data_IF_440501486221
#
_entry.id   IF_440501486221
#
_cell.length_a   1.000
_cell.length_b   1.000
_cell.length_c   1.000
_cell.angle_alpha   90.00
_cell.angle_beta   90.00
_cell.angle_gamma   90.00
#
_symmetry.space_group_name_H-M   'P 1'
#
loop_
_entity.id
_entity.type
_entity.pdbx_description
1 polymer ?
#
# COMPACT_ATOMS: atom_id res chain seq x y z
N UNK A 1 -10.39 45.28 -44.47
CA UNK A 1 -9.40 46.47 -45.33
C UNK A 1 -9.04 45.60 -46.55
N UNK A 2 -9.23 46.21 -48.01
CA UNK A 2 -8.71 45.53 -48.80
C UNK A 2 -7.44 46.19 -48.88
N UNK A 3 -6.47 44.82 -48.84
CA UNK A 3 -4.73 44.58 -49.05
C UNK A 3 -4.46 44.24 -50.31
N UNK A 4 -4.83 45.30 -51.64
CA UNK A 4 -4.48 45.11 -52.75
C UNK A 4 -3.54 46.34 -53.13
N UNK A 5 -2.29 45.80 -53.51
CA UNK A 5 -0.86 46.93 -53.54
C UNK A 5 -1.61 47.94 -54.26
N UNK A 6 -1.84 48.97 -53.93
CA UNK A 6 -2.73 50.06 -54.50
C UNK A 6 -1.11 50.53 -55.49
N UNK A 7 -1.38 50.94 -56.61
CA UNK A 7 -0.22 51.45 -57.32
C UNK A 7 0.70 52.48 -57.11
N UNK A 8 2.19 52.36 -57.32
CA UNK A 8 2.96 53.77 -56.89
C UNK A 8 3.05 54.63 -58.01
N UNK A 9 2.30 53.84 -59.44
CA UNK A 9 2.84 54.40 -60.72
C UNK A 9 1.97 54.60 -61.46
N UNK A 10 1.20 56.63 -61.66
CA UNK A 10 -0.28 56.42 -62.86
C UNK A 10 0.47 57.59 -64.09
N UNK A 11 -0.41 56.73 -65.11
CA UNK A 11 -0.34 57.18 -66.34
C UNK A 11 -0.67 58.39 -66.43
N UNK A 12 -1.96 59.09 -65.66
CA UNK A 12 -2.34 59.97 -65.69
C UNK A 12 -2.51 60.77 -64.15
N UNK A 13 -2.99 62.01 -64.08
CA UNK A 13 -3.14 62.28 -62.47
C UNK A 13 -4.20 61.41 -62.11
N UNK A 14 -3.81 60.93 -60.81
CA UNK A 14 -4.41 59.71 -59.96
C UNK A 14 -6.06 60.73 -59.30
N UNK A 15 -7.11 60.48 -58.88
CA UNK A 15 -8.36 61.05 -58.92
C UNK A 15 -8.04 61.73 -57.08
N UNK A 16 -6.79 60.85 -56.04
CA UNK A 16 -6.69 60.93 -55.26
C UNK A 16 -6.06 62.57 -55.32
N UNK A 17 -4.72 62.39 -56.22
CA UNK A 17 -3.80 63.78 -56.55
C UNK A 17 -4.72 64.92 -56.86
N UNK A 18 -5.67 64.61 -57.99
CA UNK A 18 -6.40 66.03 -58.31
C UNK A 18 -7.29 66.66 -57.36
N UNK A 19 -7.78 65.54 -56.08
CA UNK A 19 -8.41 66.30 -54.83
C UNK A 19 -7.36 67.00 -54.01
N UNK A 20 -6.10 66.41 -53.59
CA UNK A 20 -5.30 67.63 -53.61
C UNK A 20 -5.09 68.66 -53.80
N UNK A 21 -4.43 68.53 -54.93
CA UNK A 21 -4.36 69.70 -56.17
C UNK A 21 -5.53 70.76 -56.00
N UNK A 22 -6.45 70.51 -55.64
CA UNK A 22 -7.89 71.49 -56.19
C UNK A 22 -8.03 72.05 -54.59
N UNK A 23 -8.18 71.29 -53.23
CA UNK A 23 -8.07 71.84 -52.10
C UNK A 23 -7.22 72.94 -51.41
N UNK A 24 -6.00 73.15 -52.59
CA UNK A 24 -4.97 73.56 -51.99
C UNK A 24 -3.63 73.04 -51.19
N UNK A 25 -2.46 74.16 -50.68
CA UNK A 25 -1.59 73.86 -49.29
C UNK A 25 -2.70 73.94 -48.18
N UNK A 26 -2.01 72.58 -46.72
CA UNK A 26 -3.10 72.90 -45.83
C UNK A 26 -2.44 72.32 -45.13
N UNK A 27 -2.23 71.93 -43.30
CA UNK A 27 -1.44 71.74 -42.60
C UNK A 27 -1.16 69.89 -42.71
N UNK A 28 -1.97 69.67 -43.71
CA UNK A 28 -2.22 67.81 -44.06
C UNK A 28 -1.69 67.85 -45.57
N UNK A 29 -1.77 69.08 -46.40
CA UNK A 29 -1.37 68.82 -47.91
C UNK A 29 -0.16 70.26 -47.75
N UNK A 30 1.58 69.66 -48.27
CA UNK A 30 2.15 70.29 -48.45
C UNK A 30 2.99 70.34 -49.99
N UNK A 31 3.01 71.67 -50.76
CA UNK A 31 3.24 71.79 -52.03
C UNK A 31 4.38 72.21 -51.84
N UNK A 32 5.43 71.65 -53.21
CA UNK A 32 6.85 72.16 -52.95
C UNK A 32 7.39 72.09 -55.06
N UNK A 33 7.44 73.24 -55.47
CA UNK A 33 7.91 73.28 -56.82
C UNK A 33 8.98 72.55 -57.01
N UNK A 34 10.40 72.67 -56.43
CA UNK A 34 11.44 71.74 -56.25
C UNK A 34 11.25 70.37 -55.29
N UNK A 35 12.48 69.61 -55.47
CA UNK A 35 12.49 68.36 -54.54
C UNK A 35 13.51 68.95 -53.82
N UNK A 36 14.53 70.00 -54.19
CA UNK A 36 15.37 70.36 -53.40
C UNK A 36 15.07 71.18 -52.50
N UNK A 37 13.80 71.63 -52.17
CA UNK A 37 13.11 72.00 -50.82
C UNK A 37 12.56 71.01 -50.36
N UNK A 38 12.47 69.55 -50.82
CA UNK A 38 12.32 68.81 -49.57
C UNK A 38 13.67 68.53 -48.25
N UNK A 39 13.33 68.98 -47.15
CA UNK A 39 14.53 68.67 -46.11
C UNK A 39 13.73 67.78 -45.35
N UNK A 40 14.85 67.05 -44.44
CA UNK A 40 14.59 66.11 -43.09
C UNK A 40 13.52 66.78 -42.14
N UNK A 41 13.71 68.42 -42.08
CA UNK A 41 12.95 69.19 -41.36
C UNK A 41 11.26 69.21 -41.49
N UNK A 42 11.07 69.45 -43.10
CA UNK A 42 9.74 69.81 -43.75
C UNK A 42 9.14 68.08 -43.33
N UNK A 43 9.79 66.57 -43.91
CA UNK A 43 9.49 65.10 -43.37
C UNK A 43 8.72 64.93 -41.86
N UNK A 44 10.03 65.18 -41.29
CA UNK A 44 9.55 65.21 -39.35
C UNK A 44 8.25 66.13 -39.21
N UNK A 45 8.58 67.63 -39.62
CA UNK A 45 7.61 67.90 -39.23
C UNK A 45 6.21 67.73 -39.46
N UNK A 46 5.81 66.73 -40.82
CA UNK A 46 4.76 66.25 -41.53
C UNK A 46 4.39 65.26 -40.17
N UNK A 47 5.49 64.16 -40.47
CA UNK A 47 5.11 63.00 -39.83
C UNK A 47 4.54 63.31 -38.17
N UNK A 48 5.15 64.12 -37.39
CA UNK A 48 4.96 64.51 -36.05
C UNK A 48 3.41 64.91 -36.25
N UNK A 49 2.97 66.33 -37.27
CA UNK A 49 1.76 66.38 -37.36
C UNK A 49 0.93 65.59 -37.29
N UNK A 50 0.74 64.89 -38.08
CA UNK A 50 0.13 63.15 -37.80
C UNK A 50 -0.03 62.49 -36.79
N UNK A 51 1.34 62.25 -35.75
CA UNK A 51 1.29 62.04 -34.65
C UNK A 51 0.88 62.56 -33.27
N UNK A 52 0.24 63.68 -33.76
CA UNK A 52 -0.72 64.87 -32.76
C UNK A 52 -2.32 64.35 -32.52
N UNK A 53 -2.70 63.53 -33.33
CA UNK A 53 -4.17 63.23 -33.37
C UNK A 53 -4.01 61.93 -33.97
N UNK A 54 -4.34 60.54 -33.18
CA UNK A 54 -4.78 59.88 -34.09
C UNK A 54 -5.81 59.18 -34.79
N UNK A 55 -6.45 60.12 -35.27
CA UNK A 55 -7.62 60.20 -36.04
C UNK A 55 -6.82 60.63 -37.48
N UNK A 56 -5.67 61.34 -37.72
CA UNK A 56 -4.92 61.56 -38.81
C UNK A 56 -3.98 59.88 -39.39
N UNK A 57 -4.84 59.27 -40.11
CA UNK A 57 -3.57 58.52 -40.93
C UNK A 57 -1.84 59.00 -41.53
N UNK A 58 -2.21 60.24 -42.82
CA UNK A 58 -1.02 60.70 -43.55
C UNK A 58 -1.45 61.78 -43.67
N UNK A 59 -0.01 62.44 -43.78
CA UNK A 59 0.09 64.00 -44.15
C UNK A 59 0.55 64.03 -45.59
N UNK A 60 0.17 64.41 -47.08
CA UNK A 60 0.89 64.87 -48.02
C UNK A 60 1.67 65.38 -48.19
N UNK A 61 3.11 65.43 -48.99
CA UNK A 61 3.64 66.09 -49.88
C UNK A 61 3.80 65.92 -51.81
N UNK A 62 2.89 67.60 -52.05
CA UNK A 62 3.63 67.07 -53.75
C UNK A 62 4.41 67.73 -54.40
N UNK A 63 5.61 67.05 -54.70
CA UNK A 63 6.77 67.99 -55.36
C UNK A 63 6.68 67.67 -57.20
N UNK A 64 6.84 68.94 -57.63
CA UNK A 64 6.37 69.41 -59.12
C UNK A 64 5.09 70.04 -59.07
N UNK A 65 4.89 70.66 -58.27
CA UNK A 65 3.79 71.33 -58.16
C UNK A 65 3.98 72.62 -57.45
N UNK A 66 3.04 73.93 -58.36
CA UNK A 66 3.53 75.52 -57.76
C UNK A 66 1.96 75.43 -57.24
N UNK A 67 1.70 76.65 -56.81
CA UNK A 67 0.75 77.20 -56.06
C UNK A 67 0.40 78.55 -56.92
N UNK A 68 -0.74 78.35 -57.31
CA UNK A 68 -1.77 79.63 -57.82
C UNK A 68 -2.40 80.03 -57.18
N UNK A 69 -2.91 81.67 -57.09
CA UNK A 69 -3.82 82.17 -56.62
C UNK A 69 -5.08 82.19 -57.55
N UNK A 70 -6.40 82.15 -57.65
CA UNK A 70 -7.51 82.41 -58.90
C UNK A 70 -7.36 83.58 -58.19
N UNK A 71 -7.15 84.20 -59.14
CA UNK A 71 -7.70 86.02 -59.15
C UNK A 71 -9.35 86.05 -58.83
N UNK A 72 -10.22 85.88 -58.56
CA UNK A 72 -11.96 85.74 -59.09
C UNK A 72 -12.05 85.34 -57.87
N UNK A 73 -11.46 84.43 -57.22
CA UNK A 73 -12.04 83.63 -55.84
C UNK A 73 -11.12 83.46 -55.44
N UNK A 74 -10.18 83.67 -55.56
CA UNK A 74 -9.07 83.89 -54.00
C UNK A 74 -8.58 82.94 -53.69
N UNK A 75 -9.57 81.86 -54.18
CA UNK A 75 -8.51 80.39 -53.42
C UNK A 75 -7.19 79.74 -54.27
N UNK A 76 -6.57 79.53 -53.21
CA UNK A 76 -5.41 79.11 -53.74
C UNK A 76 -5.19 76.99 -54.14
N UNK A 77 -4.93 77.02 -55.33
CA UNK A 77 -4.91 75.40 -55.76
C UNK A 77 -3.56 75.48 -56.35
N UNK A 78 -3.08 74.07 -56.52
CA UNK A 78 -1.93 73.02 -56.73
C UNK A 78 -1.85 72.98 -58.30
N UNK A 79 -0.95 73.75 -58.98
CA UNK A 79 -0.61 73.53 -60.18
C UNK A 79 0.04 72.52 -60.49
N UNK A 80 0.55 70.81 -61.33
CA UNK A 80 1.57 70.45 -61.99
C UNK A 80 2.43 71.31 -62.65
N UNK A 81 3.93 71.75 -62.16
CA UNK A 81 4.29 72.16 -63.52
C UNK A 81 5.86 71.23 -63.54
N UNK A 82 5.81 70.13 -62.93
CA UNK A 82 6.84 69.13 -63.48
C UNK A 82 7.91 69.08 -62.31
N UNK A 83 9.36 68.15 -62.49
CA UNK A 83 10.39 67.81 -62.44
C UNK A 83 11.47 68.09 -62.97
N UNK A 84 12.29 69.23 -63.03
CA UNK A 84 13.16 69.41 -64.62
C UNK A 84 14.46 68.39 -64.45
N UNK A 85 14.84 67.55 -63.16
CA UNK A 85 15.67 66.62 -63.13
C UNK A 85 14.90 64.79 -63.29
N UNK A 86 13.62 65.02 -63.74
CA UNK A 86 12.65 64.06 -63.27
C UNK A 86 12.62 63.00 -62.26
N UNK A 87 11.62 62.20 -62.84
CA UNK A 87 11.03 61.36 -61.34
C UNK A 87 11.99 60.46 -60.52
N UNK A 88 12.90 60.01 -61.27
CA UNK A 88 13.84 59.03 -60.54
C UNK A 88 14.87 59.86 -59.34
N UNK A 89 15.15 60.98 -59.91
CA UNK A 89 16.16 61.39 -59.44
C UNK A 89 15.69 62.37 -57.80
N UNK A 90 14.25 62.98 -58.53
CA UNK A 90 13.69 63.14 -57.03
C UNK A 90 13.22 62.19 -56.13
N UNK A 91 12.73 61.23 -56.45
CA UNK A 91 12.37 60.22 -55.86
C UNK A 91 13.63 59.52 -55.20
N UNK A 92 14.82 59.28 -55.60
CA UNK A 92 15.98 59.04 -55.02
C UNK A 92 16.25 60.33 -53.80
N UNK A 93 16.07 61.05 -54.11
CA UNK A 93 16.64 62.53 -53.66
C UNK A 93 15.52 62.31 -52.12
N UNK A 94 14.06 62.03 -51.82
CA UNK A 94 13.24 62.42 -51.54
C UNK A 94 13.34 61.01 -50.30
N UNK A 95 13.71 59.55 -50.84
CA UNK A 95 14.35 58.65 -50.12
C UNK A 95 15.79 59.30 -48.88
N UNK A 96 16.58 59.54 -49.65
CA UNK A 96 17.90 60.11 -49.07
C UNK A 96 17.09 60.68 -47.78
N UNK A 97 16.58 61.88 -48.01
CA UNK A 97 15.94 62.94 -47.11
C UNK A 97 15.28 62.14 -45.57
N UNK A 98 14.37 61.35 -45.93
CA UNK A 98 13.60 60.56 -44.86
C UNK A 98 14.39 59.40 -44.20
N UNK A 99 15.77 58.99 -44.89
CA UNK A 99 16.63 58.38 -44.00
C UNK A 99 17.10 59.72 -43.14
N UNK A 100 17.46 60.16 -43.56
CA UNK A 100 17.89 61.22 -42.34
C UNK A 100 17.14 61.90 -41.26
N UNK A 101 15.63 61.78 -41.21
CA UNK A 101 15.39 61.48 -40.11
C UNK A 101 15.55 60.37 -38.99
N UNK A 102 15.68 61.10 -38.07
CA UNK A 102 15.22 59.81 -36.17
C UNK A 102 13.76 60.16 -35.52
N UNK A 103 14.31 58.73 -34.72
CA UNK A 103 14.45 57.78 -34.08
C UNK A 103 15.02 56.99 -35.49
N UNK A 104 13.90 56.65 -36.13
CA UNK A 104 13.74 55.42 -36.94
C UNK A 104 13.03 56.93 -38.24
N UNK A 105 13.61 56.63 -39.37
CA UNK A 105 13.08 56.86 -40.70
C UNK A 105 11.90 57.43 -40.61
N UNK A 106 11.14 58.37 -41.04
CA UNK A 106 9.78 58.38 -41.02
C UNK A 106 9.20 57.60 -42.41
N UNK A 107 7.66 56.74 -42.54
CA UNK A 107 7.58 55.93 -43.61
C UNK A 107 7.08 57.08 -44.68
N UNK A 108 7.71 56.52 -45.39
CA UNK A 108 7.50 57.69 -47.66
C UNK A 108 6.87 56.82 -48.22
N UNK A 109 5.36 57.02 -48.54
CA UNK A 109 5.00 56.57 -49.49
C UNK A 109 5.13 57.32 -51.18
N UNK A 110 6.19 56.86 -51.96
CA UNK A 110 6.12 57.35 -53.14
C UNK A 110 5.07 57.55 -54.14
N UNK A 111 4.45 57.95 -54.76
CA UNK A 111 3.67 57.83 -55.78
C UNK A 111 4.16 58.77 -56.85
N UNK A 112 4.55 58.20 -58.21
CA UNK A 112 4.62 59.26 -59.48
C UNK A 112 2.95 59.08 -59.85
N UNK A 113 3.10 60.49 -60.61
CA UNK A 113 1.53 60.80 -60.56
C UNK A 113 1.58 61.38 -62.19
N UNK A 114 0.96 61.22 -63.20
CA UNK A 114 0.90 61.89 -64.33
C UNK A 114 1.80 61.54 -65.60
N UNK A 115 2.74 60.25 -65.48
CA UNK A 115 4.23 59.83 -66.15
C UNK A 115 3.97 59.62 -67.69
N UNK A 116 2.89 60.08 -67.82
CA UNK A 116 2.07 60.00 -69.78
C UNK A 116 2.37 61.90 -70.24
N UNK A 117 1.89 62.51 -68.85
CA UNK A 117 1.09 63.99 -68.92
C UNK A 117 2.87 64.61 -69.34
N UNK A 118 2.75 66.29 -69.86
CA UNK A 118 4.02 67.03 -70.49
C UNK A 118 4.70 67.30 -68.87
N UNK A 119 4.10 67.45 -67.62
CA UNK A 119 4.86 67.76 -65.95
C UNK A 119 4.28 66.73 -64.84
N UNK A 120 4.75 65.67 -65.09
CA UNK A 120 4.95 64.73 -64.04
C UNK A 120 5.20 65.16 -62.92
N UNK A 121 4.77 64.74 -61.50
CA UNK A 121 5.06 64.94 -60.39
C UNK A 121 5.01 63.84 -59.38
N UNK A 122 5.44 64.40 -57.88
CA UNK A 122 5.71 63.47 -56.81
C UNK A 122 4.20 63.30 -56.35
N UNK A 123 3.63 62.45 -55.53
CA UNK A 123 3.05 62.52 -54.28
C UNK A 123 3.67 61.61 -53.50
N UNK A 124 3.93 62.37 -52.12
CA UNK A 124 5.10 61.93 -51.00
C UNK A 124 3.48 61.44 -49.76
N UNK A 125 3.09 60.68 -49.82
CA UNK A 125 2.58 60.01 -48.32
C UNK A 125 3.28 59.65 -47.34
N UNK A 126 3.62 60.27 -46.21
CA UNK A 126 4.23 60.58 -45.06
C UNK A 126 3.38 60.10 -43.88
N UNK A 127 3.91 59.28 -42.79
CA UNK A 127 3.38 58.53 -42.00
C UNK A 127 4.57 58.08 -40.86
N UNK A 128 4.01 58.94 -39.51
CA UNK A 128 5.25 58.48 -38.58
C UNK A 128 5.41 56.95 -37.73
N UNK A 129 6.85 56.77 -38.45
CA UNK A 129 7.09 55.39 -37.57
C UNK A 129 7.37 55.07 -36.14
N UNK A 130 7.92 55.72 -35.30
CA UNK A 130 8.27 56.08 -33.89
C UNK A 130 8.36 57.62 -34.12
N UNK A 131 6.94 58.47 -33.75
CA UNK A 131 6.81 59.56 -33.04
C UNK A 131 7.84 59.59 -31.42
N UNK A 132 8.42 60.87 -31.20
CA UNK A 132 8.42 62.25 -32.12
C UNK A 132 9.83 61.59 -32.87
N UNK A 133 9.56 62.56 -34.23
CA UNK A 133 10.64 62.27 -35.50
C UNK A 133 10.95 63.41 -35.00
N UNK A 134 12.71 63.90 -35.32
CA UNK A 134 13.49 64.58 -35.34
C UNK A 134 14.32 64.47 -36.70
N UNK A 135 14.75 65.69 -37.36
CA UNK A 135 14.97 66.30 -38.17
C UNK A 135 16.70 65.83 -38.08
N UNK A 136 18.10 66.19 -39.12
CA UNK A 136 19.65 65.92 -39.16
C UNK A 136 19.80 66.62 -37.90
N UNK A 137 19.30 67.70 -37.28
CA UNK A 137 19.35 68.66 -36.44
C UNK A 137 19.25 68.30 -35.10
N UNK A 138 18.55 67.17 -35.05
CA UNK A 138 18.03 66.87 -33.39
C UNK A 138 16.73 67.90 -33.27
N UNK A 139 16.25 68.77 -33.84
CA UNK A 139 15.19 69.38 -33.70
C UNK A 139 13.36 68.66 -34.17
N UNK A 140 13.04 69.14 -32.96
CA UNK A 140 11.30 68.51 -32.67
C UNK A 140 10.54 69.61 -33.49
N UNK A 141 9.72 69.26 -34.44
CA UNK A 141 9.30 70.29 -34.94
C UNK A 141 7.77 69.81 -35.58
N UNK A 142 6.91 70.63 -36.09
CA UNK A 142 5.13 69.73 -35.95
C UNK A 142 4.77 71.19 -37.08
N UNK A 143 3.21 71.03 -37.74
CA UNK A 143 3.24 72.24 -38.86
C UNK A 143 2.38 72.98 -37.93
N UNK A 144 2.02 74.03 -38.09
CA UNK A 144 0.99 75.20 -37.82
C UNK A 144 1.06 76.10 -39.22
N UNK A 145 -0.54 75.78 -39.51
CA UNK A 145 -0.55 76.03 -41.08
C UNK A 145 0.38 75.24 -42.20
N UNK A 146 0.81 77.06 -42.66
CA UNK A 146 1.64 76.95 -43.75
C UNK A 146 2.93 76.45 -43.25
N UNK A 147 3.69 77.21 -41.96
CA UNK A 147 4.69 77.12 -41.48
C UNK A 147 4.88 75.52 -40.21
N UNK A 148 6.21 75.82 -40.00
CA UNK A 148 7.08 74.96 -38.94
C UNK A 148 6.88 75.37 -37.46
N UNK A 149 6.23 75.05 -36.43
CA UNK A 149 6.70 75.57 -34.74
C UNK A 149 7.48 74.11 -34.16
N UNK A 150 8.07 74.86 -32.95
CA UNK A 150 8.73 73.68 -32.20
C UNK A 150 7.01 72.76 -31.46
N UNK A 151 7.61 71.43 -31.47
CA UNK A 151 6.67 70.97 -30.78
C UNK A 151 6.39 71.33 -29.04
N UNK A 152 5.51 71.67 -28.38
CA UNK A 152 5.47 72.20 -27.47
C UNK A 152 5.73 70.82 -25.96
N UNK A 153 6.08 70.99 -24.95
CA UNK A 153 6.16 70.40 -24.01
C UNK A 153 5.13 68.81 -23.68
N UNK A 154 4.14 69.88 -22.89
CA UNK A 154 2.55 68.61 -23.51
C UNK A 154 2.48 67.66 -25.03
N UNK A 155 2.89 68.29 -26.29
CA UNK A 155 2.53 67.69 -27.16
C UNK A 155 3.72 66.58 -27.11
N UNK A 156 5.10 66.37 -27.04
CA UNK A 156 6.06 65.68 -26.82
C UNK A 156 5.51 64.77 -25.75
N UNK A 157 5.09 64.80 -24.71
CA UNK A 157 4.97 64.51 -23.19
C UNK A 157 3.90 63.46 -23.68
N UNK A 158 2.44 63.96 -24.43
CA UNK A 158 1.29 63.20 -24.76
C UNK A 158 1.93 62.07 -26.26
N UNK A 159 3.10 62.31 -27.19
CA UNK A 159 3.71 61.14 -27.75
C UNK A 159 4.08 60.01 -27.02
N UNK A 160 4.81 60.48 -26.34
CA UNK A 160 5.39 59.79 -25.63
C UNK A 160 4.70 58.68 -24.28
N UNK A 161 3.97 59.07 -23.83
CA UNK A 161 2.98 58.65 -23.27
C UNK A 161 2.12 57.44 -23.97
N UNK A 162 1.16 57.87 -25.64
CA UNK A 162 1.02 56.99 -26.07
C UNK A 162 1.92 56.45 -26.81
N UNK A 163 3.11 56.24 -26.95
CA UNK A 163 4.05 55.28 -27.25
C UNK A 163 4.32 54.42 -26.11
N UNK A 164 4.87 54.47 -24.86
CA UNK A 164 4.91 53.80 -24.12
C UNK A 164 3.81 52.81 -23.75
N UNK A 165 2.30 53.72 -23.64
CA UNK A 165 1.19 53.13 -23.28
C UNK A 165 1.09 51.68 -24.52
N UNK A 166 1.50 52.30 -25.47
CA UNK A 166 1.24 50.80 -26.23
C UNK A 166 2.42 49.45 -26.29
N UNK A 167 3.37 50.12 -25.81
CA UNK A 167 4.41 48.84 -25.45
C UNK A 167 4.36 48.34 -24.13
N UNK A 168 3.88 49.10 -23.09
CA UNK A 168 3.59 48.58 -22.03
C UNK A 168 2.59 47.41 -22.13
N UNK A 169 1.32 47.93 -23.08
CA UNK A 169 0.03 47.12 -22.99
C UNK A 169 0.56 45.48 -23.86
N UNK A 170 1.59 46.11 -24.30
CA UNK A 170 2.43 44.44 -25.08
C UNK A 170 3.33 43.54 -24.23
N UNK A 171 4.02 44.25 -23.65
CA UNK A 171 4.48 43.50 -22.37
C UNK A 171 3.77 42.95 -21.31
N UNK A 172 3.04 43.85 -20.82
CA UNK A 172 1.66 43.73 -19.44
C UNK A 172 1.24 42.21 -20.75
N UNK A 173 0.63 42.36 -21.67
CA UNK A 173 0.18 40.43 -21.95
C UNK A 173 0.75 39.83 -21.97
N UNK A 174 2.16 40.19 -22.69
CA UNK A 174 3.20 38.86 -22.46
C UNK A 174 3.50 38.45 -21.34
N UNK A 175 3.69 39.27 -20.36
CA UNK A 175 3.84 38.68 -18.94
C UNK A 175 2.52 38.05 -17.65
N UNK A 176 1.47 38.30 -18.68
CA UNK A 176 0.10 38.06 -18.05
C UNK A 176 -0.23 36.60 -18.73
N UNK A 177 0.13 36.27 -19.84
CA UNK A 177 0.38 34.89 -20.90
C UNK A 177 1.36 34.15 -20.06
N UNK A 178 2.48 34.37 -20.17
CA UNK A 178 3.78 33.95 -19.38
C UNK A 178 3.33 33.41 -17.71
N UNK A 179 2.14 34.05 -17.27
CA UNK A 179 2.20 34.30 -15.81
C UNK A 179 0.80 32.74 -15.87
N UNK A 180 -0.24 33.01 -16.53
CA UNK A 180 -1.35 31.80 -16.46
C UNK A 180 -0.95 30.26 -16.88
N UNK A 181 0.71 30.49 -18.18
CA UNK A 181 0.96 29.29 -18.42
C UNK A 181 1.44 28.93 -17.06
N UNK A 182 2.35 29.55 -16.43
CA UNK A 182 2.74 29.39 -15.17
C UNK A 182 1.96 28.49 -13.88
N UNK A 183 1.23 29.77 -13.56
CA UNK A 183 -0.49 29.02 -13.12
C UNK A 183 -0.85 27.58 -13.24
N UNK A 184 -1.00 27.44 -14.17
CA UNK A 184 -1.20 26.00 -15.10
C UNK A 184 -0.24 25.50 -15.11
N UNK A 185 0.77 25.23 -14.98
CA UNK A 185 1.51 24.65 -14.65
C UNK A 185 1.75 23.64 -13.46
N UNK A 186 1.55 25.00 -12.46
CA UNK A 186 1.61 24.76 -10.80
C UNK A 186 0.31 23.39 -10.68
N UNK A 187 -0.90 24.45 -11.23
CA UNK A 187 -1.89 23.51 -11.01
C UNK A 187 -2.08 22.08 -11.74
N UNK A 188 -1.44 21.69 -12.63
CA UNK A 188 -1.44 20.45 -12.73
C UNK A 188 -0.34 19.39 -12.55
N UNK A 189 0.81 20.48 -11.81
CA UNK A 189 1.76 19.73 -10.86
C UNK A 189 0.68 19.33 -9.27
N UNK A 190 0.27 20.06 -9.10
CA UNK A 190 -0.79 19.98 -7.77
C UNK A 190 -1.75 18.48 -8.19
N UNK A 191 -2.25 18.62 -9.38
CA UNK A 191 -3.16 17.55 -9.79
C UNK A 191 -2.52 16.09 -9.74
N UNK A 192 -0.95 15.75 -9.97
CA UNK A 192 -0.07 14.85 -10.10
C UNK A 192 0.22 14.62 -9.02
N UNK A 193 0.60 15.18 -7.94
CA UNK A 193 0.42 14.99 -6.37
C UNK A 193 -0.49 14.25 -5.94
N UNK A 194 -1.51 15.34 -5.93
CA UNK A 194 -2.97 14.64 -5.54
C UNK A 194 -3.11 13.01 -6.06
N UNK A 195 -3.03 13.11 -7.33
CA UNK A 195 -3.48 11.39 -7.84
C UNK A 195 -1.97 10.62 -7.35
N UNK A 196 -0.76 11.15 -7.13
CA UNK A 196 0.33 9.72 -6.46
C UNK A 196 -0.19 9.86 -5.53
N UNK A 197 -0.79 10.45 -4.39
CA UNK A 197 -1.16 10.67 -2.90
C UNK A 197 -1.92 9.65 -2.85
N UNK A 198 -3.68 9.83 -3.62
CA UNK A 198 -4.15 8.85 -4.02
C UNK A 198 -3.80 7.28 -4.10
N UNK A 199 -2.98 6.97 -5.14
CA UNK A 199 -2.61 5.83 -6.18
C UNK A 199 -1.83 5.29 -4.57
N UNK A 200 -0.59 6.09 -4.34
CA UNK A 200 0.29 5.51 -3.32
C UNK A 200 0.63 5.41 -1.58
N UNK A 201 -0.46 6.20 -1.83
CA UNK A 201 -0.26 6.61 0.14
C UNK A 201 -2.24 6.04 0.41
N UNK A 202 -2.82 6.16 -0.32
CA UNK A 202 -4.37 6.03 0.33
C UNK A 202 -4.76 4.81 -0.28
N UNK A 203 -4.79 4.11 -0.80
CA UNK A 203 -4.84 3.02 -0.98
C UNK A 203 -3.99 1.57 -0.80
N UNK A 204 -2.74 1.79 -0.31
CA UNK A 204 -2.46 0.76 0.07
C UNK A 204 -2.45 0.89 1.46
N UNK A 205 -2.66 2.02 1.79
CA UNK A 205 -3.57 1.94 3.51
C UNK A 205 -4.59 1.30 3.39
N UNK A 206 -5.68 1.59 2.75
CA UNK A 206 -6.81 0.50 2.99
C UNK A 206 -6.87 -0.96 2.47
N UNK A 207 -5.90 -1.32 1.69
CA UNK A 207 -5.61 -2.54 1.50
C UNK A 207 -5.02 -3.09 2.74
N UNK A 208 -3.91 -2.53 3.31
CA UNK A 208 -2.88 -2.92 4.41
C UNK A 208 -4.56 -3.05 5.63
N UNK A 209 -5.03 -2.14 5.78
CA UNK A 209 -5.97 -2.38 7.11
C UNK A 209 -7.16 -3.58 6.62
N UNK A 210 -7.43 -4.17 5.16
CA UNK A 210 -8.08 -4.74 5.09
C UNK A 210 -7.61 -5.86 5.07
N UNK A 211 -6.25 -6.32 4.65
CA UNK A 211 -5.40 -7.53 5.37
C UNK A 211 -5.12 -7.52 7.06
N UNK A 212 -5.32 -6.23 7.35
CA UNK A 212 -5.07 -6.80 9.06
C UNK A 212 -6.21 -6.61 9.94
N UNK A 213 -7.29 -6.86 9.15
CA UNK A 213 -8.53 -6.96 9.47
C UNK A 213 -8.88 -9.18 9.56
N UNK A 214 -8.32 -9.04 7.77
CA UNK A 214 -8.86 -10.53 7.46
C UNK A 214 -7.47 -11.29 8.53
N UNK A 215 -6.45 -11.36 8.65
CA UNK A 215 -5.03 -11.41 9.64
C UNK A 215 -5.60 -11.71 10.66
N UNK A 216 -6.96 -10.21 11.77
CA UNK A 216 -7.46 -10.77 12.85
C UNK A 216 -8.74 -11.74 12.86
N UNK A 217 -9.37 -11.62 12.07
CA UNK A 217 -10.13 -12.64 12.24
C UNK A 217 -9.49 -14.33 11.81
N UNK A 218 -8.81 -14.39 11.02
CA UNK A 218 -8.26 -15.95 11.00
C UNK A 218 -7.30 -15.90 12.45
N UNK A 219 -6.52 -15.29 12.94
CA UNK A 219 -5.61 -14.89 14.18
C UNK A 219 -7.60 -15.96 14.96
N UNK A 220 -8.30 -14.81 15.70
CA UNK A 220 -9.37 -15.50 16.20
C UNK A 220 -9.99 -16.59 15.88
N UNK A 221 -9.94 -16.97 14.65
CA UNK A 221 -10.50 -18.32 14.19
C UNK A 221 -9.60 -19.46 14.76
N UNK A 222 -8.42 -19.30 14.54
CA UNK A 222 -7.36 -19.76 14.88
C UNK A 222 -7.01 -20.07 16.22
N UNK A 223 -7.57 -19.24 16.97
CA UNK A 223 -7.56 -19.59 18.62
C UNK A 223 -8.67 -20.11 19.16
N UNK A 224 -10.07 -19.67 18.75
CA UNK A 224 -11.14 -20.48 19.24
C UNK A 224 -10.90 -22.35 18.40
N UNK A 225 -10.28 -22.02 17.70
CA UNK A 225 -9.83 -24.01 17.47
C UNK A 225 -8.92 -24.84 18.20
N UNK A 226 -8.32 -23.73 18.28
CA UNK A 226 -6.37 -24.00 19.81
C UNK A 226 -7.83 -24.45 21.23
N UNK A 227 -8.52 -23.76 21.12
CA UNK A 227 -9.45 -23.82 22.20
C UNK A 227 -10.25 -25.14 22.35
N UNK A 228 -10.73 -25.57 21.42
CA UNK A 228 -11.58 -26.33 20.96
C UNK A 228 -10.98 -27.90 20.63
N UNK A 229 -9.44 -27.47 20.64
CA UNK A 229 -8.32 -28.71 20.07
C UNK A 229 -8.03 -29.32 21.75
N UNK A 230 -7.87 -28.15 22.80
CA UNK A 230 -7.30 -28.05 24.04
C UNK A 230 -8.34 -29.24 25.30
N UNK A 231 -10.02 -28.47 24.86
CA UNK A 231 -10.97 -29.36 25.19
C UNK A 231 -10.87 -30.91 24.72
N UNK A 232 -11.02 -31.29 23.95
CA UNK A 232 -10.59 -32.27 23.24
C UNK A 232 -9.72 -33.20 23.59
N UNK A 233 -8.62 -32.34 23.51
CA UNK A 233 -7.58 -33.20 24.54
C UNK A 233 -7.60 -33.58 26.02
N UNK A 234 -8.17 -32.70 26.69
CA UNK A 234 -9.02 -32.92 27.92
C UNK A 234 -9.92 -34.26 27.91
N UNK A 235 -11.05 -34.23 27.15
CA UNK A 235 -11.64 -35.74 26.82
C UNK A 235 -10.95 -36.62 26.86
N UNK A 236 -9.73 -36.58 25.66
CA UNK A 236 -9.51 -38.01 25.57
C UNK A 236 -8.24 -38.38 26.75
N UNK A 237 -7.82 -37.48 27.47
CA UNK A 237 -7.28 -37.73 28.96
C UNK A 237 -7.83 -38.30 29.85
N UNK A 238 -9.20 -37.81 29.92
CA UNK A 238 -10.13 -38.50 30.95
C UNK A 238 -10.53 -39.92 30.66
N UNK A 239 -10.46 -39.83 28.84
CA UNK A 239 -11.00 -41.62 28.61
C UNK A 239 -9.55 -42.79 28.64
N UNK A 240 -8.52 -42.30 28.52
CA UNK A 240 -7.29 -43.03 28.44
C UNK A 240 -7.02 -43.26 30.09
N UNK A 241 -7.47 -42.49 31.40
CA UNK A 241 -7.73 -42.83 32.32
C UNK A 241 -8.23 -43.71 32.96
N UNK A 242 -9.54 -43.95 31.95
CA UNK A 242 -10.83 -44.74 32.11
C UNK A 242 -10.41 -46.22 31.81
N UNK A 243 -9.74 -46.01 30.73
CA UNK A 243 -8.91 -47.50 29.90
C UNK A 243 -8.10 -47.83 30.46
N UNK A 244 -7.08 -46.83 31.03
CA UNK A 244 -6.11 -47.75 32.35
C UNK A 244 -6.90 -48.39 33.54
N UNK A 245 -7.95 -47.99 34.27
CA UNK A 245 -8.73 -48.62 34.96
C UNK A 245 -8.94 -50.05 34.72
N UNK A 246 -9.71 -49.71 33.73
CA UNK A 246 -10.13 -50.96 33.39
C UNK A 246 -9.53 -52.13 32.68
N UNK A 247 -8.05 -51.54 32.11
CA UNK A 247 -7.13 -52.79 32.39
C UNK A 247 -6.32 -53.18 33.30
N UNK A 248 -6.59 -52.57 34.45
CA UNK A 248 -6.07 -53.39 36.20
C UNK A 248 -7.49 -53.64 36.72
N UNK A 249 -7.94 -53.68 36.37
CA UNK A 249 -9.65 -54.57 36.56
C UNK A 249 -9.32 -55.74 35.84
N UNK A 250 -9.29 -55.89 34.63
CA UNK A 250 -9.19 -56.72 33.83
C UNK A 250 -7.95 -57.90 34.66
N UNK A 251 -6.85 -56.98 34.40
CA UNK A 251 -5.54 -57.90 35.43
C UNK A 251 -5.84 -58.78 36.52
N UNK A 252 -6.81 -57.80 37.73
CA UNK A 252 -7.46 -58.75 38.68
C UNK A 252 -8.22 -60.11 38.73
N UNK A 253 -9.17 -59.87 37.07
CA UNK A 253 -10.07 -61.38 36.99
C UNK A 253 -9.60 -62.10 36.62
N UNK A 254 -8.15 -61.93 35.61
CA UNK A 254 -7.30 -62.86 35.41
C UNK A 254 -5.98 -63.33 36.12
N UNK A 255 -6.17 -62.97 37.28
CA UNK A 255 -5.08 -63.23 38.20
C UNK A 255 -6.25 -64.70 39.39
N UNK A 256 -7.19 -63.91 39.25
CA UNK A 256 -8.55 -64.88 40.02
C UNK A 256 -8.71 -66.32 39.74
N UNK A 257 -8.63 -66.48 38.49
CA UNK A 257 -9.38 -67.25 37.89
C UNK A 257 -7.62 -68.34 37.63
N UNK A 258 -6.43 -68.04 37.68
CA UNK A 258 -5.19 -68.87 37.65
C UNK A 258 -5.45 -69.89 39.08
N UNK A 259 -6.14 -68.97 40.13
CA UNK A 259 -5.64 -69.23 41.45
C UNK A 259 -6.82 -70.79 41.35
N UNK A 260 -7.43 -71.12 40.69
CA UNK A 260 -8.82 -72.47 41.12
C UNK A 260 -8.39 -73.53 40.32
N UNK A 261 -7.09 -73.73 39.58
CA UNK A 261 -6.58 -74.54 38.21
C UNK A 261 -6.08 -75.79 39.11
N UNK A 262 -6.95 -77.20 39.19
CA UNK A 262 -5.82 -77.92 39.60
C UNK A 262 -4.37 -78.43 39.40
N UNK A 263 -4.10 -78.20 37.91
CA UNK A 263 -2.67 -78.34 36.89
C UNK A 263 -1.48 -77.11 37.83
N UNK A 264 -2.21 -76.40 38.14
CA UNK A 264 -1.59 -75.00 38.69
C UNK A 264 -1.16 -74.83 40.04
N UNK A 265 -1.95 -75.77 41.05
CA UNK A 265 -1.88 -76.08 41.96
C UNK A 265 -0.77 -77.02 42.50
N UNK A 266 -0.91 -78.19 41.51
CA UNK A 266 0.32 -79.19 41.47
C UNK A 266 1.61 -78.58 41.03
N UNK A 267 2.05 -77.57 39.79
CA UNK A 267 2.73 -76.88 39.98
C UNK A 267 3.73 -76.00 41.07
N UNK A 268 2.65 -75.31 41.55
CA UNK A 268 3.01 -74.56 42.75
C UNK A 268 3.28 -75.42 43.90
N UNK A 269 2.84 -76.37 44.03
CA UNK A 269 3.35 -77.34 45.28
C UNK A 269 5.07 -77.80 44.86
N UNK A 270 5.24 -78.62 43.56
CA UNK A 270 6.41 -78.91 42.89
C UNK A 270 7.60 -77.62 43.41
N UNK A 271 7.23 -76.69 42.59
CA UNK A 271 8.00 -75.19 42.99
C UNK A 271 8.48 -74.47 44.59
N UNK A 272 7.16 -74.99 45.05
CA UNK A 272 7.64 -74.89 46.81
C UNK A 272 8.49 -75.58 47.46
N UNK A 273 8.24 -77.15 47.37
CA UNK A 273 8.69 -78.10 47.33
C UNK A 273 10.69 -77.42 46.88
N UNK A 274 10.93 -77.45 45.90
CA UNK A 274 12.03 -76.95 45.67
C UNK A 274 12.94 -75.83 46.41
N UNK A 275 11.73 -74.70 46.95
CA UNK A 275 12.35 -73.46 47.69
C UNK A 275 12.44 -74.14 49.31
N UNK A 276 11.90 -75.10 49.86
CA UNK A 276 12.14 -75.99 50.62
C UNK A 276 13.67 -76.96 50.69
N UNK A 277 13.55 -77.05 49.66
CA UNK A 277 14.99 -78.04 49.32
C UNK A 277 16.46 -77.09 49.25
N UNK A 278 16.09 -75.92 48.41
CA UNK A 278 17.04 -74.60 48.69
C UNK A 278 17.28 -74.39 50.15
N UNK A 279 16.21 -73.71 50.79
CA UNK A 279 16.55 -73.44 51.91
C UNK A 279 17.13 -74.42 52.87
N UNK A 280 17.02 -75.92 52.68
CA UNK A 280 17.73 -76.68 53.24
C UNK A 280 19.46 -76.47 53.06
N UNK A 281 19.38 -76.36 51.57
CA UNK A 281 20.68 -76.40 50.75
C UNK A 281 21.85 -75.65 51.83
N UNK A 282 21.23 -74.11 51.82
CA UNK A 282 21.62 -73.00 52.29
C UNK A 282 22.01 -73.16 53.61
N UNK A 283 21.29 -74.15 54.43
CA UNK A 283 21.59 -74.05 55.77
C UNK A 283 22.09 -75.40 56.07
N UNK A 284 22.77 -75.92 55.40
CA UNK A 284 23.55 -77.31 55.50
C UNK A 284 24.63 -77.43 54.85
N UNK A 285 24.64 -76.60 53.64
CA UNK A 285 25.83 -76.40 52.64
C UNK A 285 27.48 -77.02 53.40
N UNK A 286 27.69 -76.39 54.77
CA UNK A 286 28.83 -76.58 55.35
C UNK A 286 29.06 -77.57 56.19
N UNK A 287 28.36 -78.88 56.60
CA UNK A 287 27.87 -79.70 57.04
C UNK A 287 28.08 -80.95 56.30
N UNK A 288 29.51 -81.46 56.70
CA UNK A 288 29.64 -82.96 56.52
C UNK A 288 29.60 -84.20 57.46
N UNK A 289 28.72 -83.67 58.00
CA UNK A 289 28.66 -84.66 59.75
C UNK A 289 27.62 -86.18 58.89
N UNK A 290 27.59 -87.23 59.19
CA UNK A 290 26.83 -88.68 59.33
C UNK A 290 25.17 -88.06 59.50
N UNK A 291 24.73 -87.39 60.77
CA UNK A 291 23.94 -86.46 60.53
C UNK A 291 23.36 -85.31 59.50
N UNK A 292 23.92 -84.51 59.09
CA UNK A 292 23.89 -83.81 57.59
C UNK A 292 23.30 -84.55 56.53
N UNK A 293 24.01 -85.75 56.16
CA UNK A 293 23.78 -86.70 55.60
C UNK A 293 21.84 -87.58 55.44
N UNK A 294 22.10 -87.65 56.84
CA UNK A 294 20.83 -88.58 57.11
C UNK A 294 19.97 -88.12 56.92
N UNK A 295 19.59 -86.12 57.56
CA UNK A 295 19.08 -85.22 57.47
C UNK A 295 18.20 -84.95 55.96
N UNK A 296 19.11 -84.72 55.35
CA UNK A 296 19.20 -84.52 53.64
C UNK A 296 18.54 -85.59 52.59
N UNK A 297 18.43 -87.48 53.23
CA UNK A 297 18.04 -87.93 52.54
C UNK A 297 16.47 -88.06 53.11
N UNK A 298 16.61 -88.12 54.40
CA UNK A 298 15.24 -87.90 54.82
C UNK A 298 14.12 -87.13 54.46
N UNK A 299 14.65 -85.20 54.16
CA UNK A 299 14.01 -84.28 53.60
C UNK A 299 14.34 -84.52 52.02
N UNK A 300 14.75 -85.16 51.37
CA UNK A 300 14.63 -85.23 49.87
C UNK A 300 13.02 -86.66 49.38
N UNK A 301 13.53 -87.42 50.65
CA UNK A 301 12.44 -88.98 50.54
C UNK A 301 10.82 -88.40 50.57
N UNK A 302 10.81 -87.00 51.25
CA UNK A 302 9.23 -86.10 51.53
C UNK A 302 9.39 -85.46 50.98
N UNK A 303 10.26 -84.51 49.88
CA UNK A 303 10.02 -83.46 49.05
C UNK A 303 9.73 -84.33 47.41
N UNK A 304 10.49 -85.68 47.60
CA UNK A 304 10.29 -86.08 46.56
C UNK A 304 8.80 -87.25 46.11
N UNK A 305 7.87 -87.11 47.00
CA UNK A 305 6.44 -88.15 47.16
C UNK A 305 5.75 -87.62 45.89
N UNK A 306 4.51 -88.49 45.74
CA UNK A 306 4.04 -88.15 44.64
C UNK A 306 3.35 -86.64 45.05
N UNK A 307 2.67 -85.65 44.03
CA UNK A 307 1.87 -84.92 44.28
C UNK A 307 0.42 -85.13 44.13
N UNK A 308 -0.54 -84.79 45.10
CA UNK A 308 -1.50 -84.95 45.16
C UNK A 308 -2.28 -84.57 43.79
N UNK A 309 -3.47 -84.97 43.11
CA UNK A 309 -4.11 -84.49 42.09
C UNK A 309 -5.60 -83.59 43.01
N UNK A 310 -5.76 -83.77 44.41
CA UNK A 310 -6.97 -83.24 44.49
C UNK A 310 -6.50 -81.32 45.13
N UNK A 311 -6.94 -80.60 44.87
CA UNK A 311 -6.78 -78.77 45.06
C UNK A 311 -6.82 -78.96 46.44
N UNK A 312 -7.59 -79.67 47.40
CA UNK A 312 -7.78 -79.23 48.98
C UNK A 312 -6.23 -79.95 49.58
N UNK A 313 -5.68 -81.02 49.16
CA UNK A 313 -4.57 -81.38 49.54
C UNK A 313 -3.23 -80.56 48.80
N UNK A 314 -3.41 -80.22 48.04
CA UNK A 314 -1.84 -79.19 47.53
C UNK A 314 -2.31 -78.14 48.00
N UNK A 315 -3.19 -77.29 48.13
CA UNK A 315 -3.82 -75.89 48.46
C UNK A 315 -3.10 -76.42 50.32
N UNK A 316 -3.69 -76.88 50.95
CA UNK A 316 -2.99 -77.23 52.68
C UNK A 316 -1.38 -77.19 52.52
N UNK A 317 -0.97 -78.41 51.24
CA UNK A 317 0.65 -78.59 51.72
C UNK A 317 1.13 -77.57 50.86
N UNK A 318 1.02 -76.42 50.22
CA UNK A 318 1.32 -75.67 49.93
C UNK A 318 1.68 -74.26 51.29
N UNK A 319 0.53 -74.14 51.95
CA UNK A 319 0.12 -73.62 53.39
C UNK A 319 1.27 -73.75 54.16
N UNK A 320 1.64 -75.15 54.41
CA UNK A 320 2.35 -76.22 55.09
C UNK A 320 3.90 -75.71 54.59
N UNK A 321 3.79 -75.68 53.68
CA UNK A 321 5.85 -75.25 52.94
C UNK A 321 5.80 -73.54 52.69
N UNK A 322 4.77 -73.27 53.18
CA UNK A 322 4.78 -71.31 52.69
C UNK A 322 5.21 -71.17 54.52
N UNK A 323 4.39 -71.54 55.28
CA UNK A 323 4.33 -71.47 56.50
C UNK A 323 5.89 -71.92 57.52
N UNK A 324 6.18 -73.10 56.58
CA UNK A 324 7.76 -73.70 57.09
C UNK A 324 8.64 -72.70 56.64
N UNK A 325 8.60 -72.09 55.12
CA UNK A 325 9.65 -70.78 54.79
C UNK A 325 9.30 -69.85 55.48
N UNK A 326 8.56 -68.93 55.87
CA UNK A 326 8.08 -68.43 57.34
C UNK A 326 8.63 -68.23 58.27
N UNK A 327 8.70 -69.56 58.63
CA UNK A 327 9.29 -69.53 60.20
C UNK A 327 10.99 -69.49 60.11
N UNK A 328 11.23 -70.10 58.52
CA UNK A 328 12.98 -70.15 58.94
C UNK A 328 13.13 -68.52 58.69
N UNK A 329 12.55 -67.97 57.87
CA UNK A 329 12.86 -67.04 57.35
C UNK A 329 13.37 -65.44 58.43
N UNK A 330 12.11 -65.99 59.57
CA UNK A 330 11.77 -65.55 61.07
C UNK A 330 12.94 -66.01 61.70
N UNK A 331 13.70 -66.96 61.56
CA UNK A 331 14.88 -67.49 62.56
C UNK A 331 15.78 -67.02 61.87
N UNK A 332 17.11 -66.35 63.19
CA UNK A 332 18.41 -66.03 62.58
C UNK A 332 19.36 -66.59 62.13
N UNK A 333 19.62 -66.51 61.00
CA UNK A 333 20.35 -67.89 60.46
C UNK A 333 21.86 -68.44 61.19
N UNK A 334 22.25 -68.07 62.39
CA UNK A 334 23.22 -68.44 63.25
C UNK A 334 23.35 -69.88 64.37
N UNK A 335 22.33 -70.29 65.01
CA UNK A 335 22.35 -71.13 65.69
C UNK A 335 21.41 -72.71 65.86
N UNK A 336 21.57 -73.60 65.46
CA UNK A 336 20.77 -74.83 66.02
C UNK A 336 20.32 -75.60 64.61
N UNK A 337 20.68 -74.72 63.21
CA UNK A 337 19.71 -75.32 61.90
C UNK A 337 19.81 -76.75 61.42
N UNK A 338 20.76 -77.81 62.04
CA UNK A 338 20.28 -79.16 62.05
C UNK A 338 19.79 -79.90 62.86
N UNK A 339 19.27 -79.22 64.16
CA UNK A 339 18.78 -79.12 64.97
C UNK A 339 16.85 -78.75 64.53
N UNK A 340 16.90 -77.94 64.17
CA UNK A 340 15.87 -77.59 63.45
C UNK A 340 14.92 -78.67 62.31
N UNK A 341 15.63 -78.89 61.55
CA UNK A 341 15.88 -79.61 60.27
C UNK A 341 15.59 -81.00 61.02
N UNK A 342 15.82 -81.31 61.87
CA UNK A 342 15.68 -82.53 62.64
C UNK A 342 14.63 -83.05 63.14
N UNK A 343 13.76 -81.42 63.69
CA UNK A 343 12.31 -81.57 64.51
C UNK A 343 11.46 -81.43 63.31
N UNK A 344 11.56 -80.50 62.10
CA UNK A 344 10.85 -80.56 61.01
C UNK A 344 11.02 -82.01 60.12
N UNK A 345 11.67 -82.40 59.63
CA UNK A 345 11.92 -83.65 59.42
C UNK A 345 10.75 -84.69 60.10
N UNK A 346 10.92 -84.72 61.19
CA UNK A 346 9.90 -85.80 61.98
C UNK A 346 8.64 -85.24 62.27
N UNK A 347 8.26 -83.98 62.22
CA UNK A 347 7.06 -83.54 62.12
C UNK A 347 5.79 -83.15 61.02
N UNK A 348 6.67 -83.06 59.75
CA UNK A 348 6.14 -82.84 58.40
C UNK A 348 5.39 -83.99 58.03
N UNK A 349 6.03 -85.49 58.22
CA UNK A 349 5.74 -86.65 58.35
C UNK A 349 4.34 -87.32 58.37
N UNK A 350 3.89 -86.41 60.20
CA UNK A 350 3.09 -86.65 60.67
C UNK A 350 1.74 -86.07 60.31
N UNK A 351 2.10 -84.62 59.85
CA UNK A 351 1.26 -83.76 59.35
C UNK A 351 0.67 -83.84 58.23
N UNK A 352 1.45 -84.60 57.32
CA UNK A 352 1.05 -85.19 56.28
C UNK A 352 0.16 -86.74 56.15
N UNK A 353 0.37 -87.37 57.31
CA UNK A 353 -0.23 -88.41 57.36
C UNK A 353 -1.82 -88.06 57.71
N UNK A 354 -1.92 -86.83 58.70
CA UNK A 354 -3.45 -86.73 58.83
C UNK A 354 -3.43 -84.92 58.71
N UNK A 355 -3.73 -84.91 57.54
CA UNK A 355 -4.05 -83.57 57.15
C UNK A 355 -5.99 -83.08 57.44
N UNK A 356 -5.35 -82.15 58.62
CA UNK A 356 -6.42 -81.24 59.48
C UNK A 356 -6.86 -80.04 58.19
N UNK A 357 -7.86 -80.70 57.38
CA UNK A 357 -8.71 -79.91 56.38
C UNK A 357 -9.90 -78.79 57.37
N UNK A 358 -9.15 -77.33 57.23
CA UNK A 358 -9.82 -76.54 57.89
C UNK A 358 -11.56 -76.43 56.81
N UNK A 359 -12.20 -75.81 57.68
CA UNK A 359 -13.69 -75.73 56.92
C UNK A 359 -13.18 -74.80 55.99
N UNK A 360 -13.87 -74.60 54.94
CA UNK A 360 -13.70 -73.56 53.77
C UNK A 360 -14.60 -72.54 54.33
N UNK A 361 -13.54 -71.65 53.95
CA UNK A 361 -13.87 -69.91 54.86
C UNK A 361 -14.50 -69.95 53.53
N UNK A 362 -15.51 -69.96 53.96
CA UNK A 362 -17.03 -68.65 53.01
C UNK A 362 -17.20 -67.31 53.81
N UNK A 363 -16.72 -66.58 53.85
CA UNK A 363 -16.94 -64.99 54.63
C UNK A 363 -17.43 -64.51 53.31
N UNK A 364 -17.32 -64.32 52.20
CA UNK A 364 -17.85 -63.53 50.97
C UNK A 364 -19.26 -63.88 50.82
N UNK A 365 -19.90 -64.86 50.91
CA UNK A 365 -21.52 -65.41 50.79
C UNK A 365 -22.38 -64.74 51.86
N UNK A 366 -21.81 -64.70 52.95
CA UNK A 366 -22.98 -64.07 53.73
C UNK A 366 -23.15 -63.05 54.02
N UNK A 367 -21.90 -61.99 53.51
CA UNK A 367 -21.80 -60.99 53.53
C UNK A 367 -22.45 -60.20 51.56
N UNK A 368 -22.16 -61.05 50.95
CA UNK A 368 -23.11 -61.14 49.36
C UNK A 368 -24.48 -60.92 49.65
N UNK A 369 -24.69 -62.16 50.07
CA UNK A 369 -26.38 -62.28 50.28
C UNK A 369 -27.26 -61.67 51.08
N UNK A 370 -26.33 -60.86 52.03
CA UNK A 370 -26.87 -59.64 53.01
C UNK A 370 -27.07 -58.39 52.08
N UNK A 371 -26.30 -57.94 51.24
CA UNK A 371 -26.04 -56.86 50.09
C UNK A 371 -27.03 -57.11 49.44
N UNK A 372 -27.54 -58.07 48.96
CA UNK A 372 -28.48 -58.50 47.72
C UNK A 372 -29.63 -58.23 48.37
N UNK A 373 -30.01 -58.82 49.71
CA UNK A 373 -31.09 -58.68 50.55
C UNK A 373 -31.55 -57.33 51.22
N UNK A 374 -30.64 -56.43 51.29
CA UNK A 374 -30.46 -54.86 51.86
C UNK A 374 -30.77 -54.08 50.43
N UNK A 375 -30.21 -54.66 49.13
CA UNK A 375 -30.63 -53.61 48.22
C UNK A 375 -32.31 -54.30 47.96
N UNK A 376 -32.41 -55.46 47.83
CA UNK A 376 -33.83 -55.74 47.33
C UNK A 376 -34.77 -55.35 48.22
N UNK A 377 -34.20 -55.22 49.54
CA UNK A 377 -35.43 -54.72 50.64
C UNK A 377 -35.20 -52.88 50.37
N UNK A 378 -34.84 -52.41 49.56
CA UNK A 378 -34.35 -50.83 49.75
C UNK A 378 -35.10 -50.09 48.51
N UNK A 379 -35.02 -51.35 47.08
CA UNK A 379 -35.27 -51.24 46.14
C UNK A 379 -37.13 -51.11 45.98
N UNK A 380 -37.64 -49.82 45.83
CA UNK A 380 -39.32 -49.85 45.87
C UNK A 380 -39.92 -50.86 44.44
N UNK A 381 -39.00 -50.68 43.48
CA UNK A 381 -39.39 -51.54 42.21
C UNK A 381 -39.10 -53.17 42.49
N UNK A 382 -37.99 -53.76 43.22
CA UNK A 382 -38.02 -55.05 43.49
C UNK A 382 -39.24 -56.27 43.91
N UNK A 383 -39.13 -57.22 43.13
CA UNK A 383 -40.14 -58.40 43.40
C UNK A 383 -40.15 -59.11 44.63
N UNK A 384 -39.32 -58.59 45.56
CA UNK A 384 -39.72 -58.97 47.11
C UNK A 384 -40.77 -58.00 47.25
N UNK A 385 -40.24 -56.68 47.00
CA UNK A 385 -41.31 -55.68 47.41
C UNK A 385 -42.71 -55.81 46.65
N UNK A 386 -43.00 -55.89 45.81
CA UNK A 386 -43.71 -56.71 44.27
C UNK A 386 -45.19 -57.21 45.38
N UNK A 387 -43.98 -58.62 45.79
CA UNK A 387 -44.76 -59.84 46.65
C UNK A 387 -45.22 -59.22 47.76
N UNK A 388 -44.66 -58.64 48.42
CA UNK A 388 -45.81 -57.90 49.92
C UNK A 388 -46.60 -57.34 49.75
N UNK A 389 -46.26 -55.99 49.14
CA UNK A 389 -47.88 -55.20 48.41
C UNK A 389 -49.08 -56.19 48.23
N UNK A 390 -48.81 -57.40 47.61
CA UNK A 390 -49.43 -58.53 47.16
C UNK A 390 -50.24 -59.80 48.39
N UNK A 391 -49.18 -59.63 49.86
CA UNK A 391 -49.75 -60.51 50.85
C UNK A 391 -50.68 -59.54 51.63
N UNK A 392 -50.25 -58.17 51.74
CA UNK A 392 -50.87 -57.35 52.53
C UNK A 392 -52.31 -56.41 52.07
N UNK A 393 -52.90 -56.97 51.21
CA UNK A 393 -54.19 -56.74 50.09
C UNK A 393 -55.42 -57.50 50.95
N UNK A 394 -54.67 -59.10 51.37
CA UNK A 394 -56.06 -59.70 52.16
C UNK A 394 -56.11 -59.64 53.51
#
# INVERSE_FOLDING_TARGET
MSKDPQPCRFKNVSPAAKQILAVGESDRYEFKRDVDAVTPKLLAGLANWVSLDPERDAAHLLVGVDETEDKDTGLVYGVPCGLAKGLDKAVARIQDMASKTRPIPVDVRIVEEGVEEPTPFIRVEIRPTMAPHFDDEGRRQTRQGRSTRALTDDELLGIYLDREAGSFATRFRQTTTELQSAVGAVGSQVDQIADAIEKNIAKPIERMTATAAEAADAAHSAASSADSAEAAAGSVSYEVEDVQRLVKDLHRVVEQIQDEDPQSLASRVISSRRKIWWAFTVDTFEHTSLRATRLAKELRDLLQGDVAIDAGHNAWELGLWEALLGERKARDKGRGTQKWWGGVVKEIPKLMERPQYGPPSLPDLHAAIRADIDHEVDDSDSVTNQFRALIDED
#
